data_IF_933060225073
#
_entry.id   IF_933060225073
#
_cell.length_a   1.000
_cell.length_b   1.000
_cell.length_c   1.000
_cell.angle_alpha   90.00
_cell.angle_beta   90.00
_cell.angle_gamma   90.00
#
_symmetry.space_group_name_H-M   'P 1'
#
loop_
_entity.id
_entity.type
_entity.pdbx_description
1 polymer ?
#
# COMPACT_ATOMS: atom_id res chain seq x y z
N UNK A 1 -21.13 22.95 -20.48
CA UNK A 1 -20.85 22.39 -22.24
C UNK A 1 -21.08 21.01 -21.69
N UNK A 2 -21.48 19.52 -21.98
CA UNK A 2 -21.33 17.88 -21.78
C UNK A 2 -20.30 17.71 -22.52
N UNK A 3 -19.85 16.55 -21.75
CA UNK A 3 -18.27 15.68 -22.82
C UNK A 3 -19.12 15.05 -23.94
N UNK A 4 -18.36 15.20 -25.69
CA UNK A 4 -19.26 14.61 -26.46
C UNK A 4 -18.89 12.80 -26.81
N UNK A 5 -19.37 12.28 -26.08
CA UNK A 5 -19.15 10.59 -26.45
C UNK A 5 -19.22 10.48 -27.71
N UNK A 6 -19.50 10.80 -29.08
CA UNK A 6 -19.69 10.48 -30.06
C UNK A 6 -18.09 10.81 -30.55
N UNK A 7 -17.66 11.68 -30.50
CA UNK A 7 -15.81 11.97 -31.10
C UNK A 7 -14.99 11.18 -30.05
N UNK A 8 -15.89 10.95 -28.73
CA UNK A 8 -14.74 9.93 -27.80
C UNK A 8 -14.75 8.38 -28.14
N UNK A 9 -15.46 7.73 -28.82
CA UNK A 9 -15.92 6.35 -29.23
C UNK A 9 -15.48 6.49 -30.31
N UNK A 10 -15.12 7.26 -31.42
CA UNK A 10 -14.31 7.02 -32.47
C UNK A 10 -12.36 7.03 -32.37
N UNK A 11 -12.25 7.34 -31.63
CA UNK A 11 -11.12 7.88 -30.65
C UNK A 11 -10.75 6.11 -29.67
N UNK A 12 -11.43 5.93 -29.46
CA UNK A 12 -11.17 4.14 -28.80
C UNK A 12 -11.45 3.58 -29.55
N UNK A 13 -12.11 3.46 -30.76
CA UNK A 13 -12.26 2.30 -31.88
C UNK A 13 -10.51 2.43 -32.60
N UNK A 14 -10.28 3.71 -33.40
CA UNK A 14 -8.78 3.91 -33.36
C UNK A 14 -7.73 3.55 -32.18
N UNK A 15 -7.51 3.99 -31.51
CA UNK A 15 -6.81 2.97 -30.31
C UNK A 15 -7.16 1.54 -30.04
N UNK A 16 -8.53 0.85 -29.91
CA UNK A 16 -8.60 -0.55 -29.62
C UNK A 16 -7.64 -1.23 -30.81
N UNK A 17 -7.85 -0.78 -32.35
CA UNK A 17 -7.13 -1.45 -34.07
C UNK A 17 -5.89 -1.11 -33.25
N UNK A 18 -4.87 -0.41 -32.97
CA UNK A 18 -3.42 -0.12 -32.90
C UNK A 18 -2.90 -1.42 -32.14
N UNK A 19 -3.92 -1.06 -30.57
CA UNK A 19 -3.58 -2.27 -29.49
C UNK A 19 -3.11 -3.49 -29.71
N UNK A 20 -4.25 -3.73 -30.52
CA UNK A 20 -4.36 -5.74 -31.10
C UNK A 20 -2.73 -5.60 -31.94
N UNK A 21 -2.33 -5.15 -32.67
CA UNK A 21 -1.22 -5.40 -33.41
C UNK A 21 0.34 -5.39 -32.53
N UNK A 22 -0.06 -4.29 -31.15
CA UNK A 22 1.34 -4.68 -30.68
C UNK A 22 1.18 -5.42 -29.72
N UNK A 23 0.29 -6.25 -29.38
CA UNK A 23 -0.07 -7.44 -28.54
C UNK A 23 0.95 -8.45 -28.98
N UNK A 24 0.83 -8.97 -29.87
CA UNK A 24 1.50 -10.21 -30.29
C UNK A 24 3.17 -10.07 -30.26
N UNK A 25 3.35 -8.90 -30.53
CA UNK A 25 5.19 -8.59 -30.66
C UNK A 25 5.42 -8.25 -29.30
N UNK A 26 4.38 -7.81 -28.31
CA UNK A 26 4.39 -7.84 -26.61
C UNK A 26 4.48 -8.88 -26.10
N UNK A 27 4.17 -9.96 -26.02
CA UNK A 27 3.65 -10.97 -25.93
C UNK A 27 5.40 -11.60 -25.93
N UNK A 28 5.70 -11.80 -27.13
CA UNK A 28 6.93 -12.59 -27.91
C UNK A 28 8.40 -11.56 -27.09
N UNK A 29 8.54 -10.59 -26.62
CA UNK A 29 9.35 -9.87 -25.86
C UNK A 29 9.45 -10.55 -24.53
N UNK A 30 8.33 -10.72 -24.06
CA UNK A 30 7.87 -11.26 -22.36
C UNK A 30 8.27 -12.04 -22.29
N UNK A 31 8.05 -13.50 -23.18
CA UNK A 31 8.73 -14.69 -23.00
C UNK A 31 10.10 -15.02 -23.44
N UNK A 32 10.60 -13.66 -23.98
CA UNK A 32 11.97 -13.68 -24.66
C UNK A 32 12.76 -13.46 -22.91
N UNK A 33 12.23 -12.58 -22.27
CA UNK A 33 12.71 -11.48 -21.50
C UNK A 33 12.76 -12.94 -20.26
N UNK A 34 11.36 -13.57 -19.84
CA UNK A 34 11.22 -14.71 -18.75
C UNK A 34 12.29 -15.82 -19.11
N UNK A 35 12.26 -15.94 -20.78
CA UNK A 35 12.89 -17.01 -20.91
C UNK A 35 15.10 -16.72 -20.39
N UNK A 36 15.33 -15.18 -20.51
CA UNK A 36 16.60 -14.93 -20.29
C UNK A 36 16.63 -14.75 -19.03
N UNK A 37 15.54 -14.66 -18.19
CA UNK A 37 15.81 -14.47 -17.03
C UNK A 37 16.17 -15.94 -15.89
N UNK A 38 15.31 -16.75 -16.60
CA UNK A 38 15.27 -18.21 -15.94
C UNK A 38 16.71 -18.52 -15.85
N UNK A 39 17.44 -18.37 -17.11
CA UNK A 39 19.08 -18.58 -16.51
C UNK A 39 19.66 -18.12 -15.27
N UNK A 40 19.32 -17.17 -14.98
CA UNK A 40 19.65 -16.66 -14.08
C UNK A 40 19.78 -17.30 -12.14
N UNK A 41 20.61 -17.72 -11.74
CA UNK A 41 21.12 -18.10 -10.17
C UNK A 41 20.49 -17.76 -9.42
N UNK A 42 20.20 -17.63 -8.01
CA UNK A 42 19.42 -16.69 -7.26
C UNK A 42 21.13 -16.31 -6.78
N UNK A 43 21.89 -16.80 -6.24
CA UNK A 43 23.64 -16.08 -6.15
C UNK A 43 23.88 -15.02 -6.93
N UNK A 44 23.85 -15.14 -8.21
CA UNK A 44 23.86 -14.00 -9.06
C UNK A 44 23.16 -13.16 -8.98
N UNK A 45 21.85 -13.62 -9.06
CA UNK A 45 20.44 -12.36 -8.58
C UNK A 45 20.36 -11.40 -7.42
N UNK A 46 20.95 -12.20 -6.55
CA UNK A 46 21.23 -11.21 -5.08
C UNK A 46 21.96 -10.29 -5.46
N UNK A 47 23.76 -10.83 -6.13
CA UNK A 47 24.50 -9.97 -5.72
C UNK A 47 23.92 -9.04 -6.80
N UNK A 48 23.07 -9.13 -8.23
CA UNK A 48 23.10 -8.16 -9.05
C UNK A 48 22.28 -6.95 -8.78
N UNK A 49 21.29 -7.16 -7.67
CA UNK A 49 20.20 -6.94 -7.08
C UNK A 49 20.21 -6.18 -5.86
N UNK A 50 21.46 -6.17 -5.13
CA UNK A 50 22.47 -5.82 -4.28
C UNK A 50 21.93 -4.17 -4.09
N UNK A 51 21.68 -3.39 -3.14
CA UNK A 51 21.71 -1.76 -3.33
C UNK A 51 22.80 -1.16 -3.60
N UNK A 52 23.15 -0.64 -4.50
CA UNK A 52 24.08 -0.14 -5.27
C UNK A 52 23.99 2.09 -4.73
N UNK A 53 22.89 2.37 -4.14
CA UNK A 53 22.29 3.88 -4.25
C UNK A 53 22.29 4.63 -5.76
N UNK A 54 23.61 4.14 -6.98
CA UNK A 54 23.62 4.72 -8.00
C UNK A 54 22.43 4.73 -9.01
N UNK A 55 21.55 3.32 -9.13
CA UNK A 55 21.00 3.10 -10.21
C UNK A 55 20.13 4.36 -9.92
N UNK A 56 19.61 4.32 -11.19
CA UNK A 56 18.47 5.51 -12.18
C UNK A 56 17.11 5.22 -11.86
N UNK A 57 17.07 3.76 -11.34
CA UNK A 57 15.69 2.78 -11.14
C UNK A 57 15.10 2.19 -9.84
N UNK A 58 14.30 2.27 -9.45
CA UNK A 58 13.83 1.15 -8.31
C UNK A 58 14.07 -0.32 -8.73
N UNK A 59 15.33 -1.21 -8.28
CA UNK A 59 15.17 -2.84 -8.67
C UNK A 59 14.88 -3.45 -7.53
N UNK A 60 14.28 -4.58 -6.97
CA UNK A 60 14.00 -5.49 -6.23
C UNK A 60 15.06 -6.22 -5.30
N UNK A 61 15.71 -6.18 -4.46
CA UNK A 61 16.56 -6.88 -3.86
C UNK A 61 16.57 -8.33 -3.92
N UNK A 62 16.48 -9.41 -4.63
CA UNK A 62 16.26 -10.71 -4.53
C UNK A 62 16.88 -11.49 -3.24
N UNK A 63 15.85 -12.24 -2.86
CA UNK A 63 15.80 -12.91 -1.52
C UNK A 63 16.11 -14.38 -1.74
N UNK A 64 14.73 -14.92 -2.45
CA UNK A 64 14.65 -16.59 -2.61
C UNK A 64 15.08 -16.74 -4.33
N UNK A 65 15.05 -16.46 -5.47
CA UNK A 65 15.23 -16.32 -6.42
C UNK A 65 14.66 -15.21 -7.21
N UNK A 66 15.57 -15.15 -8.43
CA UNK A 66 15.18 -13.82 -9.72
C UNK A 66 13.39 -13.87 -10.31
N UNK A 67 13.04 -15.22 -10.69
CA UNK A 67 11.61 -15.65 -11.10
C UNK A 67 11.15 -16.92 -10.00
N UNK A 68 9.93 -17.44 -10.22
CA UNK A 68 9.55 -18.37 -9.66
C UNK A 68 8.10 -18.58 -9.44
N UNK A 69 7.40 -19.74 -8.68
CA UNK A 69 6.59 -19.74 -8.57
C UNK A 69 6.08 -20.94 -7.32
N UNK A 70 5.67 -20.71 -6.28
CA UNK A 70 5.28 -21.69 -5.48
C UNK A 70 3.91 -21.33 -4.92
N UNK A 71 3.41 -22.61 -4.77
CA UNK A 71 1.94 -23.48 -4.45
C UNK A 71 1.53 -22.65 -2.80
N UNK A 72 -0.15 -22.53 -2.97
CA UNK A 72 -0.61 -21.63 -1.71
C UNK A 72 -0.38 -23.04 -0.36
N UNK A 73 0.03 -22.48 0.52
CA UNK A 73 0.39 -23.74 1.52
C UNK A 73 -1.04 -23.91 2.26
N UNK A 74 -1.35 -25.53 2.72
CA UNK A 74 -2.66 -25.60 3.36
C UNK A 74 -2.82 -24.34 4.70
N UNK A 75 -4.17 -24.11 4.96
CA UNK A 75 -4.54 -22.62 5.57
C UNK A 75 -4.78 -23.81 6.70
N UNK A 76 -4.44 -23.39 7.97
CA UNK A 76 -4.87 -23.76 9.36
C UNK A 76 -6.15 -24.26 9.79
N UNK A 77 -6.54 -24.98 10.28
CA UNK A 77 -7.99 -25.47 11.05
C UNK A 77 -9.19 -24.49 11.36
N UNK A 78 -8.23 -23.52 11.92
CA UNK A 78 -8.88 -22.20 13.00
C UNK A 78 -7.85 -21.26 12.91
N UNK A 79 -8.28 -20.01 12.38
CA UNK A 79 -7.69 -19.30 12.01
C UNK A 79 -8.51 -17.56 11.92
N UNK A 80 -7.54 -16.67 12.49
CA UNK A 80 -8.66 -14.95 12.07
C UNK A 80 -8.19 -14.33 11.21
N UNK A 81 -8.72 -13.63 10.77
CA UNK A 81 -8.11 -12.05 9.75
C UNK A 81 -8.80 -11.41 9.89
N UNK A 82 -7.88 -9.98 10.96
CA UNK A 82 -8.32 -8.55 11.05
C UNK A 82 -7.91 -7.80 9.99
N UNK A 83 -9.00 -7.24 10.03
CA UNK A 83 -8.18 -5.62 9.19
C UNK A 83 -9.10 -4.72 8.80
N UNK A 84 -8.14 -3.21 8.76
CA UNK A 84 -8.73 -1.92 9.37
C UNK A 84 -8.28 -1.41 8.43
N UNK A 85 -9.30 -0.71 7.81
CA UNK A 85 -9.31 0.82 6.82
C UNK A 85 -9.19 2.05 7.69
N UNK A 86 -9.54 3.37 7.05
CA UNK A 86 -9.43 4.67 7.60
C UNK A 86 -9.80 5.68 6.24
N UNK A 87 -10.82 6.58 6.53
CA UNK A 87 -11.63 7.51 5.86
C UNK A 87 -11.19 8.95 6.65
N UNK A 88 -11.29 10.16 5.90
CA UNK A 88 -10.81 11.16 6.89
C UNK A 88 -12.03 12.37 6.55
N UNK A 89 -12.05 13.67 6.88
CA UNK A 89 -12.86 14.80 6.65
C UNK A 89 -11.63 15.80 7.09
N UNK A 90 -10.85 16.45 6.16
CA UNK A 90 -9.53 17.21 6.22
C UNK A 90 -10.09 18.60 7.09
N UNK A 91 -8.92 19.63 7.21
CA UNK A 91 -9.03 20.53 7.76
C UNK A 91 -9.44 21.61 6.83
N UNK A 92 -10.67 21.93 7.70
CA UNK A 92 -11.12 23.06 5.93
C UNK A 92 -11.09 24.43 6.80
N UNK A 93 -10.07 25.12 5.81
CA UNK A 93 -10.02 26.91 6.13
C UNK A 93 -11.04 27.31 6.14
N UNK A 94 -12.41 27.21 5.58
CA UNK A 94 -13.62 27.63 5.94
C UNK A 94 -14.71 27.73 6.79
N UNK A 95 -14.21 26.78 8.01
CA UNK A 95 -14.83 26.53 9.23
C UNK A 95 -13.93 27.47 9.84
N UNK A 96 -14.42 28.15 11.22
CA UNK A 96 -13.92 28.79 12.21
C UNK A 96 -13.50 28.18 13.00
N UNK A 97 -13.11 26.81 13.12
CA UNK A 97 -12.17 26.27 14.42
C UNK A 97 -11.07 25.39 13.22
N UNK A 98 -9.68 25.12 13.12
CA UNK A 98 -9.38 23.76 12.82
C UNK A 98 -9.58 22.53 13.16
N UNK A 99 -9.57 21.44 12.86
CA UNK A 99 -9.79 20.32 13.28
C UNK A 99 -10.04 19.54 12.17
N UNK A 100 -9.74 18.35 11.94
CA UNK A 100 -10.12 17.02 11.09
C UNK A 100 -10.76 16.05 11.91
N UNK A 101 -11.22 14.67 10.86
CA UNK A 101 -12.18 13.43 11.45
C UNK A 101 -11.32 12.59 10.54
N UNK A 102 -11.15 11.63 11.74
CA UNK A 102 -10.47 10.45 11.12
C UNK A 102 -11.81 9.21 11.58
N UNK A 103 -12.58 8.42 10.59
CA UNK A 103 -13.24 7.47 10.95
C UNK A 103 -12.55 5.94 10.77
N UNK A 104 -11.55 5.08 11.38
CA UNK A 104 -11.70 3.72 11.41
C UNK A 104 -12.76 2.84 11.34
N UNK A 105 -12.68 2.37 10.10
CA UNK A 105 -13.79 0.93 10.10
C UNK A 105 -12.98 -0.37 10.33
N UNK A 106 -13.44 -1.41 10.77
CA UNK A 106 -12.60 -2.69 11.58
C UNK A 106 -13.16 -4.04 10.59
N UNK A 107 -12.79 -5.08 10.39
CA UNK A 107 -13.37 -6.40 10.10
C UNK A 107 -12.75 -7.26 10.97
N UNK A 108 -13.18 -8.51 12.03
CA UNK A 108 -12.70 -9.53 12.38
C UNK A 108 -13.44 -10.58 12.01
N UNK A 109 -12.62 -11.44 11.24
CA UNK A 109 -13.01 -12.79 10.41
C UNK A 109 -12.76 -13.96 11.48
N UNK A 110 -13.65 -15.07 12.36
CA UNK A 110 -12.83 -15.96 12.94
C UNK A 110 -13.31 -16.98 11.73
N UNK A 111 -12.30 -18.28 11.56
CA UNK A 111 -12.99 -18.91 10.66
C UNK A 111 -12.74 -20.51 11.40
N UNK A 112 -12.56 -21.54 10.57
CA UNK A 112 -12.90 -22.68 11.45
C UNK A 112 -13.62 -22.98 11.82
N UNK A 113 -13.98 -24.07 12.96
CA UNK A 113 -14.42 -24.65 14.10
C UNK A 113 -15.74 -23.89 15.07
N UNK A 114 -15.45 -22.10 15.32
CA UNK A 114 -16.15 -21.61 15.77
C UNK A 114 -16.32 -20.15 15.03
N UNK A 115 -16.68 -20.42 13.94
CA UNK A 115 -17.03 -18.91 12.92
C UNK A 115 -17.70 -17.88 13.52
N UNK A 116 -16.96 -16.94 13.57
CA UNK A 116 -17.52 -15.28 13.86
C UNK A 116 -17.23 -14.30 12.83
N UNK A 117 -17.76 -12.93 13.56
CA UNK A 117 -17.37 -11.88 12.70
C UNK A 117 -17.99 -10.85 13.47
N UNK A 118 -16.91 -10.07 13.84
CA UNK A 118 -17.07 -8.55 14.30
C UNK A 118 -16.87 -7.31 13.52
N UNK A 119 -17.49 -6.34 13.43
CA UNK A 119 -17.28 -5.23 12.39
C UNK A 119 -17.87 -3.46 13.27
N UNK A 120 -16.53 -2.89 13.17
CA UNK A 120 -16.64 -1.54 13.94
C UNK A 120 -16.36 -0.57 13.19
N UNK A 121 -17.03 0.65 13.71
CA UNK A 121 -16.68 2.04 12.71
C UNK A 121 -16.47 2.88 14.31
N UNK A 122 -14.80 3.24 14.57
CA UNK A 122 -14.94 4.31 15.76
C UNK A 122 -14.41 5.55 14.82
N UNK A 123 -14.45 6.89 14.93
CA UNK A 123 -14.66 8.00 14.71
C UNK A 123 -13.95 9.04 15.75
N UNK A 124 -12.89 8.99 15.45
CA UNK A 124 -11.72 10.72 15.93
C UNK A 124 -11.85 11.57 15.93
N UNK A 125 -12.58 12.62 16.66
CA UNK A 125 -12.12 14.15 16.33
C UNK A 125 -11.17 14.84 16.61
N UNK A 126 -10.11 15.09 16.08
CA UNK A 126 -9.00 15.79 15.95
C UNK A 126 -9.49 17.05 16.32
N UNK A 127 -8.83 17.81 17.74
CA UNK A 127 -8.94 19.46 18.09
C UNK A 127 -7.88 19.88 18.63
N UNK A 128 -7.05 19.22 19.49
CA UNK A 128 -6.17 19.45 19.98
C UNK A 128 -4.81 20.34 19.53
N UNK A 129 -4.18 21.24 19.67
CA UNK A 129 -3.33 21.61 18.92
C UNK A 129 -2.20 20.35 18.67
N UNK A 130 -2.11 19.58 19.35
CA UNK A 130 -0.46 18.47 19.56
C UNK A 130 -1.31 17.70 18.55
N UNK A 131 -2.59 17.81 18.28
CA UNK A 131 -3.01 15.93 16.99
C UNK A 131 -3.15 17.13 15.52
N UNK A 132 -3.25 18.71 15.69
CA UNK A 132 -3.51 19.42 14.80
C UNK A 132 -1.94 19.98 13.98
N UNK A 133 -0.66 19.93 14.63
CA UNK A 133 0.18 20.44 14.43
C UNK A 133 1.46 19.26 14.73
N UNK A 134 2.35 19.21 13.87
CA UNK A 134 3.71 18.15 13.92
C UNK A 134 4.44 19.27 14.08
N UNK A 135 5.04 19.74 15.23
CA UNK A 135 6.41 20.33 16.07
C UNK A 135 7.24 19.98 16.06
N UNK A 136 8.46 20.54 15.53
CA UNK A 136 9.78 20.12 15.52
C UNK A 136 10.09 20.29 17.50
N UNK A 137 10.85 18.91 18.08
CA UNK A 137 11.16 19.03 19.23
C UNK A 137 12.63 19.73 19.10
N UNK A 138 13.09 20.14 18.63
CA UNK A 138 14.57 21.04 18.77
C UNK A 138 14.75 22.82 18.73
N UNK A 139 12.85 23.22 17.94
CA UNK A 139 12.31 24.58 17.29
C UNK A 139 10.93 24.20 17.25
N UNK A 140 10.14 24.63 18.44
CA UNK A 140 8.64 25.25 18.83
C UNK A 140 8.35 26.09 17.78
N UNK A 141 8.89 26.87 16.75
CA UNK A 141 8.55 27.68 15.94
C UNK A 141 8.65 26.61 14.78
N UNK A 142 8.60 25.90 14.31
CA UNK A 142 8.50 25.24 13.49
C UNK A 142 7.55 24.28 13.24
N UNK A 143 6.35 24.32 12.94
CA UNK A 143 5.50 23.42 12.73
C UNK A 143 4.91 22.91 11.48
N UNK A 144 4.15 21.89 11.25
CA UNK A 144 3.66 21.53 10.01
C UNK A 144 2.03 21.49 10.26
N UNK A 145 1.03 21.76 9.71
CA UNK A 145 -0.32 21.38 9.79
C UNK A 145 -0.95 19.94 9.42
N UNK A 146 -0.82 19.45 10.42
CA UNK A 146 -2.26 17.88 9.69
C UNK A 146 -3.25 18.04 8.40
N UNK A 147 -2.66 18.21 7.46
CA UNK A 147 -3.79 18.04 6.47
C UNK A 147 -3.13 17.45 5.15
N UNK A 148 -4.45 17.22 4.06
CA UNK A 148 -3.67 16.89 2.94
C UNK A 148 -3.06 16.02 3.12
N UNK A 149 -1.84 15.71 2.31
CA UNK A 149 -0.98 14.23 2.22
C UNK A 149 -0.44 14.24 3.83
N UNK A 150 -0.09 15.30 4.75
CA UNK A 150 0.28 14.36 6.10
C UNK A 150 -0.60 14.21 7.02
N UNK A 151 -1.98 14.49 6.90
CA UNK A 151 -3.33 14.05 7.14
C UNK A 151 -3.67 12.66 6.83
N UNK A 152 -3.00 12.39 5.69
CA UNK A 152 -2.81 11.18 4.55
C UNK A 152 -1.82 9.87 5.56
N UNK A 153 -0.68 10.32 5.79
CA UNK A 153 0.07 9.72 6.62
C UNK A 153 -0.63 9.55 7.68
N UNK A 154 -0.69 10.49 8.81
CA UNK A 154 -1.29 10.15 9.95
C UNK A 154 -1.96 8.95 10.25
N UNK A 155 -3.47 9.23 9.33
CA UNK A 155 -4.35 8.03 8.99
C UNK A 155 -4.21 6.99 8.71
N UNK A 156 -2.42 6.44 8.07
CA UNK A 156 -2.58 5.15 7.45
C UNK A 156 -1.41 4.77 9.23
N UNK A 157 -1.01 5.95 9.56
CA UNK A 157 -0.40 5.40 11.08
C UNK A 157 -1.59 4.68 12.27
N UNK A 158 -2.37 5.53 12.05
CA UNK A 158 -3.36 5.47 13.07
C UNK A 158 -4.10 3.93 12.93
N UNK A 159 -4.11 3.53 10.98
CA UNK A 159 -4.75 2.64 10.67
C UNK A 159 -3.80 1.51 11.17
N UNK A 160 -2.91 1.34 11.22
CA UNK A 160 -2.22 0.33 11.70
C UNK A 160 -1.96 0.21 12.88
N UNK A 161 -2.28 1.33 13.75
CA UNK A 161 -2.27 1.09 15.34
C UNK A 161 -3.59 0.87 15.85
N UNK A 162 -4.67 0.80 15.21
CA UNK A 162 -5.84 0.25 15.54
C UNK A 162 -5.83 -1.05 15.01
N UNK A 163 -5.19 -1.14 14.11
CA UNK A 163 -5.36 -3.15 13.37
C UNK A 163 -4.35 -3.45 14.60
N UNK A 164 -3.33 -2.81 15.04
CA UNK A 164 -2.49 -3.47 16.11
C UNK A 164 -3.53 -4.17 17.11
N UNK A 165 -4.68 -3.00 17.95
CA UNK A 165 -5.36 -3.32 19.25
C UNK A 165 -6.04 -4.15 19.00
N UNK A 166 -6.53 -4.07 18.00
CA UNK A 166 -7.56 -4.96 16.75
C UNK A 166 -7.30 -6.72 17.13
N UNK A 167 -5.67 -6.86 16.63
CA UNK A 167 -5.13 -8.21 16.29
C UNK A 167 -4.76 -8.47 18.49
N UNK A 168 -4.46 -7.57 19.20
CA UNK A 168 -3.94 -7.83 20.80
C UNK A 168 -5.17 -8.71 21.46
N UNK A 169 -6.85 -8.31 20.62
CA UNK A 169 -7.97 -8.75 21.24
C UNK A 169 -8.39 -10.10 20.59
N UNK A 170 -7.49 -10.49 19.62
CA UNK A 170 -8.07 -11.52 19.04
C UNK A 170 -7.69 -12.60 19.82
N UNK A 171 -8.45 -14.07 19.90
CA UNK A 171 -8.37 -15.08 20.49
C UNK A 171 -6.92 -15.73 20.64
N UNK A 172 -5.96 -15.78 22.21
CA UNK A 172 -5.28 -16.00 21.86
C UNK A 172 -4.49 -17.32 21.34
N UNK A 173 -5.34 -18.57 21.34
CA UNK A 173 -4.92 -19.67 20.55
C UNK A 173 -5.11 -20.02 19.47
N UNK A 174 -5.13 -18.80 18.29
CA UNK A 174 -5.76 -18.69 17.23
C UNK A 174 -4.57 -18.30 16.54
N UNK A 175 -3.67 -18.72 15.42
CA UNK A 175 -3.22 -17.57 14.18
C UNK A 175 -3.61 -16.95 13.76
N UNK A 176 -3.23 -15.72 13.24
CA UNK A 176 -3.95 -14.45 12.83
C UNK A 176 -3.11 -13.99 12.18
N UNK A 177 -3.60 -13.07 10.55
CA UNK A 177 -3.58 -12.34 9.63
C UNK A 177 -4.43 -11.18 9.79
N UNK A 178 -2.67 -9.89 10.45
CA UNK A 178 -3.59 -8.41 10.34
C UNK A 178 -3.38 -8.08 9.07
N UNK A 179 -4.05 -7.47 8.15
CA UNK A 179 -3.96 -6.92 6.71
C UNK A 179 -4.47 -5.89 6.52
N UNK A 180 -3.71 -5.11 6.03
CA UNK A 180 -3.74 -3.31 5.66
C UNK A 180 -3.89 -3.53 3.97
N UNK A 181 -4.76 -2.27 4.09
CA UNK A 181 -5.40 -1.84 2.58
C UNK A 181 -3.65 -0.88 1.85
N UNK A 182 -3.49 -1.18 0.95
CA UNK A 182 -2.27 -0.75 0.36
C UNK A 182 -0.97 -1.11 0.47
N UNK A 183 0.02 -0.44 1.03
CA UNK A 183 1.59 -0.76 1.02
C UNK A 183 2.16 -0.25 2.31
N UNK A 184 2.94 -1.14 2.98
CA UNK A 184 3.61 -0.86 4.14
C UNK A 184 4.62 0.29 4.07
N UNK A 185 5.23 0.76 2.78
CA UNK A 185 5.94 1.62 2.53
C UNK A 185 5.09 2.98 2.26
N UNK A 186 5.69 3.61 3.10
CA UNK A 186 5.07 5.24 3.20
C UNK A 186 5.74 6.46 2.14
N UNK A 187 5.58 5.92 0.76
CA UNK A 187 5.76 6.55 -0.51
C UNK A 187 5.56 7.65 -0.57
N UNK A 188 4.60 8.62 0.31
CA UNK A 188 4.86 10.17 0.03
C UNK A 188 6.16 10.63 0.82
N UNK A 189 6.76 9.82 1.58
CA UNK A 189 7.87 10.37 2.20
C UNK A 189 8.98 10.06 1.51
N UNK A 190 8.62 9.08 0.38
CA UNK A 190 10.04 9.40 -0.58
C UNK A 190 10.52 10.19 -1.15
N UNK A 191 10.15 11.87 -1.06
CA UNK A 191 10.36 12.78 -1.48
C UNK A 191 10.98 13.44 -0.81
N UNK A 192 11.93 14.45 -0.71
CA UNK A 192 13.00 15.51 0.07
C UNK A 192 11.93 16.47 0.23
N UNK A 193 10.72 16.41 0.18
CA UNK A 193 9.67 17.39 0.32
C UNK A 193 9.58 17.69 1.30
N UNK A 194 9.18 16.92 2.60
CA UNK A 194 8.95 16.79 3.96
C UNK A 194 10.10 17.37 5.05
N UNK A 195 10.45 18.53 5.63
CA UNK A 195 11.46 18.12 6.73
C UNK A 195 11.39 16.82 8.05
N UNK A 196 12.78 16.95 7.85
CA UNK A 196 12.80 15.30 8.59
C UNK A 196 12.11 15.02 9.89
N UNK A 197 11.77 15.98 11.00
CA UNK A 197 10.85 15.93 12.26
C UNK A 197 9.45 15.59 11.71
N UNK A 198 9.26 15.26 10.44
CA UNK A 198 7.63 15.34 10.18
C UNK A 198 7.92 13.75 9.64
N UNK A 199 8.87 13.19 9.39
CA UNK A 199 9.32 11.86 8.83
C UNK A 199 9.82 10.93 9.92
N UNK A 200 10.40 11.66 11.03
CA UNK A 200 10.96 11.14 12.40
C UNK A 200 9.53 10.92 13.48
N UNK A 201 8.66 11.88 13.09
CA UNK A 201 7.06 11.55 13.90
C UNK A 201 6.18 10.53 13.10
N UNK A 202 6.17 10.60 11.94
CA UNK A 202 5.21 9.93 11.16
C UNK A 202 6.01 7.97 11.41
N UNK A 203 7.09 7.98 11.17
CA UNK A 203 7.60 7.00 10.98
C UNK A 203 8.19 6.04 12.41
N UNK A 204 8.90 7.18 12.88
CA UNK A 204 9.97 6.81 14.11
C UNK A 204 8.50 6.58 15.70
N UNK A 205 7.74 7.73 15.80
CA UNK A 205 7.08 7.91 17.01
C UNK A 205 5.57 6.94 16.43
N UNK A 206 5.45 6.80 15.05
CA UNK A 206 3.73 6.51 14.50
C UNK A 206 4.29 5.13 14.54
N UNK A 207 4.53 4.97 13.26
CA UNK A 207 4.53 3.87 12.19
C UNK A 207 5.24 2.14 13.01
N UNK A 208 6.72 2.49 13.13
CA UNK A 208 7.36 1.65 14.15
C UNK A 208 6.95 1.13 14.99
N UNK A 209 6.39 1.76 16.11
CA UNK A 209 6.08 1.08 17.45
C UNK A 209 4.69 0.38 17.48
N UNK A 210 3.75 0.69 16.27
CA UNK A 210 2.88 -0.26 16.04
C UNK A 210 2.95 -1.57 15.36
N UNK A 211 4.34 -1.55 14.02
CA UNK A 211 4.21 -2.92 13.42
C UNK A 211 5.45 -3.10 14.99
N UNK A 212 6.21 -2.94 15.65
CA UNK A 212 6.78 -3.66 16.87
C UNK A 212 5.72 -4.21 17.86
N UNK A 213 4.69 -4.25 17.69
CA UNK A 213 3.74 -4.66 19.03
C UNK A 213 2.94 -5.68 18.24
N UNK A 214 2.81 -5.70 17.00
CA UNK A 214 2.10 -7.18 16.02
C UNK A 214 3.74 -7.70 16.16
N UNK A 215 4.94 -7.84 15.68
CA UNK A 215 6.08 -8.52 15.94
C UNK A 215 5.97 -8.84 17.62
N UNK A 216 6.17 -8.60 18.45
CA UNK A 216 5.85 -8.70 19.66
C UNK A 216 5.08 -10.21 19.66
N UNK A 217 3.64 -9.89 19.35
CA UNK A 217 2.70 -10.76 19.21
C UNK A 217 2.96 -12.28 18.86
N UNK A 218 3.93 -12.18 17.78
CA UNK A 218 3.96 -12.97 17.11
C UNK A 218 5.74 -14.49 17.73
N UNK A 219 5.65 -13.32 18.76
CA UNK A 219 6.34 -14.40 19.50
C UNK A 219 6.24 -14.71 20.40
N UNK A 220 4.92 -15.17 20.90
CA UNK A 220 3.98 -16.19 22.00
C UNK A 220 2.79 -16.99 20.65
N UNK A 221 2.25 -16.62 20.03
CA UNK A 221 1.63 -17.18 18.77
C UNK A 221 1.66 -17.05 17.63
N UNK A 222 1.38 -17.62 16.44
CA UNK A 222 1.61 -17.17 14.96
C UNK A 222 0.59 -15.45 14.69
N UNK A 223 1.27 -14.53 14.39
CA UNK A 223 0.86 -13.46 14.29
C UNK A 223 1.77 -12.82 12.80
N UNK A 224 0.85 -12.82 11.41
CA UNK A 224 1.09 -12.20 10.65
C UNK A 224 1.07 -11.11 10.54
N UNK A 225 1.66 -9.84 10.05
CA UNK A 225 1.07 -8.67 9.18
C UNK A 225 1.61 -8.57 7.73
N UNK A 226 0.41 -8.12 7.50
CA UNK A 226 0.21 -8.32 5.55
C UNK A 226 -0.23 -6.78 5.21
N UNK A 227 0.44 -6.34 4.51
CA UNK A 227 -0.47 -5.21 3.54
C UNK A 227 -0.85 -5.68 1.89
N UNK A 228 -1.88 -5.79 1.44
CA UNK A 228 -2.57 -5.71 0.24
C UNK A 228 -2.49 -4.70 -0.94
N UNK A 229 -1.39 -4.54 -2.10
CA UNK A 229 -1.40 -4.25 -3.17
C UNK A 229 -2.30 -4.51 -4.30
N UNK A 230 -3.72 -4.22 -4.61
CA UNK A 230 -4.55 -4.34 -5.46
C UNK A 230 -3.89 -3.83 -6.73
N UNK A 231 -3.75 -4.80 -8.32
CA UNK A 231 -3.67 -4.39 -9.45
C UNK A 231 -2.46 -3.59 -9.50
N UNK A 232 -1.30 -3.81 -9.10
CA UNK A 232 -0.19 -2.94 -8.69
C UNK A 232 0.62 -2.56 -9.83
N UNK A 233 1.10 -1.77 -10.42
CA UNK A 233 1.83 -0.56 -11.17
C UNK A 233 3.47 -0.76 -11.20
N UNK A 234 3.91 -1.41 -10.07
CA UNK A 234 5.48 -1.52 -9.68
C UNK A 234 6.17 -1.98 -11.04
N UNK A 235 7.13 -1.57 -11.13
CA UNK A 235 8.54 -2.23 -11.80
C UNK A 235 9.74 -2.75 -11.51
N UNK A 236 9.38 -3.05 -9.95
CA UNK A 236 10.98 -3.53 -8.95
C UNK A 236 11.52 -4.95 -9.25
N UNK A 237 11.04 -6.17 -9.59
CA UNK A 237 11.23 -6.87 -10.25
C UNK A 237 11.42 -7.02 -11.57
N UNK A 238 10.77 -6.36 -12.46
CA UNK A 238 10.87 -5.97 -13.90
C UNK A 238 12.55 -5.31 -13.96
N UNK A 239 12.78 -3.86 -12.88
CA UNK A 239 14.03 -3.44 -13.00
C UNK A 239 15.19 -4.55 -12.45
N UNK A 240 14.99 -5.52 -11.41
CA UNK A 240 15.97 -6.52 -10.98
C UNK A 240 16.27 -7.58 -12.06
N UNK A 241 15.51 -8.10 -12.80
CA UNK A 241 15.56 -8.44 -14.22
C UNK A 241 16.42 -8.15 -15.03
N UNK A 242 15.91 -6.63 -15.41
CA UNK A 242 16.82 -5.50 -15.78
C UNK A 242 18.42 -5.54 -15.38
N UNK A 243 18.52 -5.15 -14.84
CA UNK A 243 20.01 -5.41 -14.06
C UNK A 243 20.69 -6.64 -13.41
N UNK A 244 20.10 -8.05 -13.60
CA UNK A 244 20.58 -8.70 -13.78
C UNK A 244 21.11 -9.42 -14.92
N UNK A 245 20.37 -8.79 -16.47
CA UNK A 245 21.15 -9.54 -17.37
C UNK A 245 21.54 -8.16 -18.02
N UNK A 246 22.09 -6.94 -17.38
CA UNK A 246 22.53 -5.67 -18.07
C UNK A 246 23.92 -6.46 -17.98
N UNK A 247 24.94 -6.29 -19.13
CA UNK A 247 26.56 -6.53 -18.81
C UNK A 247 27.22 -5.17 -18.75
N UNK A 248 26.49 -3.79 -18.70
CA UNK A 248 26.77 -2.03 -19.09
C UNK A 248 27.17 -1.82 -17.29
N UNK A 249 28.01 -1.44 -16.82
CA UNK A 249 28.49 -0.89 -15.71
C UNK A 249 27.21 0.45 -15.55
N UNK A 250 27.45 1.01 -13.83
CA UNK A 250 26.30 1.73 -13.71
C UNK A 250 26.21 3.22 -14.09
N UNK A 251 27.96 3.85 -14.97
CA UNK A 251 27.52 5.21 -15.20
C UNK A 251 26.92 4.78 -16.91
N UNK A 252 27.17 4.30 -17.50
CA UNK A 252 25.97 3.88 -18.52
C UNK A 252 24.58 3.44 -18.02
N UNK A 253 23.95 2.73 -17.56
CA UNK A 253 23.11 2.53 -16.73
C UNK A 253 22.76 3.96 -16.84
N UNK A 254 23.24 5.17 -15.62
CA UNK A 254 22.38 6.42 -15.16
C UNK A 254 22.08 7.02 -16.33
N UNK A 255 22.41 6.71 -17.26
CA UNK A 255 22.51 8.02 -18.99
C UNK A 255 21.36 7.08 -19.62
N UNK A 256 21.29 5.96 -19.45
CA UNK A 256 20.18 5.16 -20.67
C UNK A 256 19.24 4.29 -20.03
N UNK A 257 19.22 4.23 -18.57
CA UNK A 257 18.02 3.60 -17.97
C UNK A 257 17.14 4.58 -17.13
N UNK A 258 15.54 4.46 -17.01
CA UNK A 258 15.00 5.01 -15.88
C UNK A 258 13.62 3.89 -15.63
N UNK A 259 13.33 4.05 -14.28
CA UNK A 259 12.08 2.96 -14.10
C UNK A 259 11.27 2.16 -14.95
N UNK A 260 11.43 3.01 -16.26
CA UNK A 260 10.22 2.12 -17.51
C UNK A 260 11.09 1.88 -18.48
N UNK A 261 12.29 2.11 -18.89
CA UNK A 261 12.69 2.00 -20.22
C UNK A 261 14.40 2.34 -19.85
N UNK A 262 14.35 1.72 -20.93
CA UNK A 262 16.03 1.72 -21.46
C UNK A 262 16.75 1.71 -22.60
N UNK A 263 17.35 2.83 -23.19
CA UNK A 263 17.71 2.25 -24.58
C UNK A 263 18.50 1.61 -25.05
N UNK A 264 19.34 0.76 -24.09
CA UNK A 264 20.15 0.12 -24.51
C UNK A 264 20.31 -1.67 -24.26
N UNK A 265 20.51 -2.49 -25.33
CA UNK A 265 20.40 -3.68 -25.06
C UNK A 265 21.49 -4.58 -24.14
N UNK A 266 20.96 -5.62 -23.81
CA UNK A 266 19.63 -6.01 -23.70
C UNK A 266 18.55 -5.58 -22.52
N UNK A 267 18.72 -4.38 -21.61
CA UNK A 267 17.69 -4.26 -21.03
C UNK A 267 16.74 -3.09 -21.51
N UNK A 268 16.69 -2.85 -22.71
CA UNK A 268 15.63 -2.45 -23.57
C UNK A 268 13.82 -3.60 -23.67
N UNK A 269 14.96 -4.89 -23.26
CA UNK A 269 13.42 -5.93 -23.91
C UNK A 269 12.66 -6.25 -22.57
N UNK A 270 13.28 -5.05 -21.16
CA UNK A 270 12.38 -5.33 -20.44
C UNK A 270 11.54 -3.60 -20.20
N UNK A 271 11.34 -3.16 -21.47
CA UNK A 271 10.50 -1.84 -21.50
C UNK A 271 9.22 -1.79 -21.15
N UNK A 272 7.86 -0.90 -20.73
CA UNK A 272 7.08 -0.93 -20.62
C UNK A 272 6.34 -2.37 -20.10
N UNK A 273 6.70 -3.35 -19.60
CA UNK A 273 7.16 -3.75 -18.55
C UNK A 273 5.89 -3.52 -17.25
N UNK A 274 5.38 -4.34 -16.13
CA UNK A 274 4.73 -4.06 -15.05
C UNK A 274 5.30 -5.34 -14.60
N UNK A 275 5.93 -5.24 -13.32
CA UNK A 275 5.70 -6.92 -11.77
C UNK A 275 4.55 -7.86 -12.77
N UNK A 276 3.44 -7.23 -12.14
CA UNK A 276 2.19 -8.09 -12.63
C UNK A 276 2.58 -8.63 -14.24
N UNK A 277 2.82 -7.94 -15.19
CA UNK A 277 2.75 -8.60 -16.53
C UNK A 277 3.77 -10.31 -16.50
N UNK A 278 5.21 -9.80 -15.31
CA UNK A 278 5.41 -11.39 -15.00
C UNK A 278 4.61 -12.03 -14.28
N UNK A 279 4.70 -12.29 -13.58
CA UNK A 279 3.75 -13.04 -12.98
C UNK A 279 2.57 -13.46 -13.29
N UNK A 280 1.62 -13.12 -14.19
CA UNK A 280 0.45 -13.13 -14.86
C UNK A 280 0.76 -14.59 -15.72
N UNK A 281 1.96 -14.42 -16.19
CA UNK A 281 2.35 -15.46 -17.27
C UNK A 281 2.97 -16.76 -16.30
N UNK A 282 3.37 -16.29 -15.19
CA UNK A 282 4.36 -17.25 -14.39
C UNK A 282 3.62 -17.97 -13.03
N UNK A 283 2.37 -16.93 -12.54
CA UNK A 283 1.54 -17.62 -11.75
C UNK A 283 0.17 -18.68 -12.00
N UNK A 284 -0.28 -19.67 -11.55
CA UNK A 284 -1.30 -20.05 -11.82
C UNK A 284 -2.07 -19.93 -10.24
N UNK A 285 -3.56 -19.43 -10.27
CA UNK A 285 -4.44 -19.23 -8.86
C UNK A 285 -3.79 -19.95 -7.91
N UNK A 286 -3.77 -18.81 -6.82
CA UNK A 286 -2.93 -19.00 -5.48
C UNK A 286 -1.53 -19.13 -5.60
N UNK A 287 -1.14 -19.29 -6.65
CA UNK A 287 0.83 -19.62 -6.19
C UNK A 287 1.08 -17.94 -6.16
N UNK A 288 2.09 -18.25 -5.28
CA UNK A 288 3.33 -16.65 -5.08
C UNK A 288 4.28 -16.78 -5.70
N UNK A 289 5.02 -15.60 -6.22
CA UNK A 289 6.48 -14.87 -6.65
C UNK A 289 7.23 -15.84 -5.23
N UNK A 290 8.67 -15.43 -6.21
CA UNK A 290 9.71 -15.27 -4.73
C UNK A 290 9.30 -14.04 -3.91
N UNK A 291 9.75 -13.88 -2.85
CA UNK A 291 10.38 -13.18 -2.20
C UNK A 291 11.32 -12.00 -2.42
N UNK A 292 10.97 -10.92 -2.40
CA UNK A 292 11.88 -9.89 -2.58
C UNK A 292 11.85 -8.70 -1.28
N UNK A 293 12.74 -7.90 -1.21
CA UNK A 293 13.16 -6.94 -0.50
C UNK A 293 12.83 -5.46 -1.54
N UNK A 294 12.70 -4.81 -0.62
CA UNK A 294 12.45 -3.02 -1.30
C UNK A 294 13.41 -2.57 -1.22
N UNK A 295 13.59 -1.81 -2.56
CA UNK A 295 14.88 -0.65 -2.60
C UNK A 295 14.05 0.91 -1.82
N UNK A 296 13.26 1.01 -1.89
CA UNK A 296 12.52 2.16 -1.53
C UNK A 296 13.35 2.82 -0.50
N UNK A 297 13.76 4.27 -0.38
CA UNK A 297 14.85 4.62 0.25
C UNK A 297 14.24 5.41 1.63
N UNK A 298 12.52 5.24 2.16
CA UNK A 298 12.27 5.29 2.70
C UNK A 298 11.71 3.89 3.48
N UNK A 299 11.57 2.81 3.33
CA UNK A 299 11.99 1.12 4.04
C UNK A 299 13.34 0.95 4.11
N UNK A 300 14.39 1.73 3.46
CA UNK A 300 15.96 1.41 3.28
C UNK A 300 16.60 2.07 4.93
N UNK A 301 16.38 3.54 4.64
CA UNK A 301 16.69 4.71 6.03
C UNK A 301 15.94 5.03 6.83
N UNK A 302 14.86 4.63 7.08
CA UNK A 302 13.64 5.40 7.51
C UNK A 302 14.03 3.83 8.65
N UNK A 303 13.10 2.85 8.13
CA UNK A 303 12.73 1.37 8.89
C UNK A 303 13.92 0.68 9.50
N UNK A 304 14.02 -0.01 10.93
CA UNK A 304 14.72 -0.64 11.50
C UNK A 304 14.80 -2.00 10.60
N UNK A 305 15.67 -2.88 10.88
CA UNK A 305 16.12 -3.82 10.26
C UNK A 305 14.93 -4.80 10.09
N UNK A 306 14.27 -4.92 11.36
CA UNK A 306 13.22 -6.28 11.07
C UNK A 306 11.76 -5.50 11.03
N UNK A 307 11.58 -3.99 9.98
CA UNK A 307 10.06 -3.85 9.77
C UNK A 307 10.81 -3.37 8.20
N UNK A 308 11.85 -3.76 7.67
CA UNK A 308 12.20 -3.56 6.46
C UNK A 308 11.39 -4.20 5.36
N UNK A 309 10.63 -3.41 4.59
CA UNK A 309 9.45 -4.22 3.88
C UNK A 309 9.58 -5.20 2.62
N UNK A 310 9.05 -6.51 2.89
CA UNK A 310 9.49 -7.41 1.72
C UNK A 310 8.20 -7.72 1.40
N UNK A 311 8.38 -8.23 0.08
CA UNK A 311 6.97 -8.64 -0.67
C UNK A 311 7.23 -9.34 -1.55
N UNK A 312 5.67 -10.38 -2.02
CA UNK A 312 5.55 -11.10 -3.38
C UNK A 312 4.63 -10.93 -3.95
N UNK A 313 4.54 -11.48 -4.91
CA UNK A 313 2.96 -11.61 -5.85
C UNK A 313 2.40 -12.81 -5.62
N UNK A 314 1.17 -12.32 -5.85
CA UNK A 314 0.03 -13.69 -5.55
C UNK A 314 -0.83 -13.58 -6.45
N UNK A 315 -1.22 -14.68 -7.59
CA UNK A 315 -2.21 -15.08 -8.45
C UNK A 315 -3.67 -14.90 -7.54
N UNK A 316 -4.08 -14.00 -7.56
CA UNK A 316 -5.92 -13.82 -6.71
C UNK A 316 -6.61 -14.07 -7.42
N UNK A 317 -6.81 -15.11 -8.25
CA UNK A 317 -7.60 -15.72 -9.15
C UNK A 317 -7.90 -14.63 -10.69
N UNK A 318 -8.40 -13.64 -10.06
CA UNK A 318 -8.64 -12.09 -11.15
C UNK A 318 -7.60 -11.38 -11.14
N UNK A 319 -6.94 -11.48 -10.42
CA UNK A 319 -5.37 -10.37 -10.66
C UNK A 319 -4.41 -10.91 -9.66
N UNK A 320 -3.41 -10.39 -10.45
CA UNK A 320 -2.10 -9.95 -9.82
C UNK A 320 -2.16 -9.19 -8.75
N UNK A 321 -2.07 -9.93 -7.43
CA UNK A 321 -1.92 -8.93 -6.21
C UNK A 321 -0.15 -8.93 -5.65
N UNK A 322 0.18 -7.23 -4.94
CA UNK A 322 1.32 -7.67 -4.13
C UNK A 322 1.19 -7.43 -3.29
N UNK A 323 1.48 -8.61 -2.28
CA UNK A 323 1.34 -8.33 -0.50
C UNK A 323 3.03 -8.27 0.00
N UNK A 324 2.69 -7.11 0.55
CA UNK A 324 4.01 -6.39 1.62
C UNK A 324 3.61 -7.32 2.89
N UNK A 325 4.99 -7.77 3.48
CA UNK A 325 5.22 -7.68 4.64
C UNK A 325 6.25 -7.33 5.46
N UNK A 326 6.73 -7.22 6.93
CA UNK A 326 7.85 -6.94 7.33
C UNK A 326 8.87 -8.01 6.82
N UNK A 327 9.90 -7.61 7.60
CA UNK A 327 10.97 -8.27 7.39
C UNK A 327 10.78 -9.85 8.43
N UNK A 328 10.68 -9.67 9.61
CA UNK A 328 9.95 -10.85 10.66
C UNK A 328 9.38 -11.75 10.20
N UNK A 329 8.24 -11.23 9.40
CA UNK A 329 7.23 -12.24 8.73
C UNK A 329 7.98 -12.71 7.24
N UNK A 330 8.96 -12.40 6.87
CA UNK A 330 9.27 -12.68 5.54
C UNK A 330 10.33 -13.83 5.75
N UNK A 331 11.18 -13.63 6.84
CA UNK A 331 12.04 -14.33 6.58
C UNK A 331 11.82 -15.51 8.03
N UNK A 332 10.63 -15.91 8.35
CA UNK A 332 9.75 -16.68 9.05
C UNK A 332 9.25 -17.43 7.81
N UNK A 333 9.17 -18.66 7.76
CA UNK A 333 8.57 -20.01 6.82
C UNK A 333 7.32 -19.84 7.51
N UNK A 334 6.77 -20.39 8.34
CA UNK A 334 5.82 -19.94 9.27
C UNK A 334 4.81 -19.06 9.01
N UNK A 335 5.17 -17.79 9.27
CA UNK A 335 4.44 -16.51 9.11
C UNK A 335 4.32 -16.40 8.08
N UNK A 336 5.18 -16.35 7.00
CA UNK A 336 5.10 -16.31 5.65
C UNK A 336 3.47 -17.07 5.31
N UNK A 337 3.98 -18.43 4.95
CA UNK A 337 2.96 -19.80 4.58
C UNK A 337 1.82 -18.96 5.44
N UNK A 338 1.66 -18.49 6.49
CA UNK A 338 0.25 -17.83 7.06
C UNK A 338 -0.11 -16.35 6.30
N UNK A 339 1.03 -15.97 5.72
CA UNK A 339 0.45 -14.66 5.24
C UNK A 339 -0.22 -15.28 4.04
N UNK A 340 0.70 -15.90 2.52
CA UNK A 340 0.23 -16.56 1.71
C UNK A 340 -1.06 -16.88 1.33
N UNK A 341 -1.33 -17.84 2.66
CA UNK A 341 -2.42 -19.01 2.24
C UNK A 341 -3.91 -18.43 2.82
N UNK A 342 -3.53 -17.36 3.95
CA UNK A 342 -4.85 -16.26 4.22
C UNK A 342 -5.24 -15.50 3.42
N UNK A 343 -4.43 -14.57 2.99
CA UNK A 343 -4.19 -13.70 2.19
C UNK A 343 -5.75 -14.00 0.42
N UNK A 344 -4.41 -15.67 0.06
CA UNK A 344 -5.00 -16.48 -0.86
C UNK A 344 -6.62 -16.35 -0.19
N UNK A 345 -7.19 -17.25 0.74
CA UNK A 345 -8.48 -17.58 1.23
C UNK A 345 -9.16 -16.63 0.81
N UNK A 346 -8.75 -15.01 1.63
CA UNK A 346 -8.97 -14.28 1.57
C UNK A 346 -9.63 -13.40 0.41
N UNK A 347 -8.80 -13.47 -0.99
CA UNK A 347 -8.90 -13.01 -2.01
C UNK A 347 -9.87 -14.38 -2.77
N UNK A 348 -9.91 -15.54 -2.59
CA UNK A 348 -11.33 -16.73 -2.95
C UNK A 348 -12.53 -16.07 -2.90
N UNK A 349 -12.67 -16.11 -1.66
CA UNK A 349 -13.74 -15.59 -1.01
C UNK A 349 -14.16 -14.65 -0.98
N UNK A 350 -13.46 -13.29 -1.28
CA UNK A 350 -13.73 -12.12 -1.88
C UNK A 350 -14.07 -11.83 -3.85
N UNK A 351 -14.01 -12.59 -4.47
CA UNK A 351 -14.16 -12.48 -5.93
C UNK A 351 -12.17 -11.79 -6.45
N UNK A 352 -11.58 -12.07 -5.91
CA UNK A 352 -9.78 -11.98 -5.90
C UNK A 352 -9.78 -10.40 -5.01
N UNK A 353 -10.32 -9.94 -4.51
CA UNK A 353 -9.81 -9.14 -3.39
C UNK A 353 -9.94 -9.29 -2.09
N UNK A 354 -9.05 -9.23 -1.05
CA UNK A 354 -9.17 -10.03 0.56
C UNK A 354 -11.15 -9.28 0.97
N UNK A 355 -11.33 -9.92 1.85
CA UNK A 355 -13.14 -9.43 2.16
C UNK A 355 -12.76 -9.08 3.69
N UNK A 356 -11.65 -9.24 4.18
CA UNK A 356 -11.37 -7.94 5.08
C UNK A 356 -11.15 -6.93 5.34
N UNK A 357 -10.80 -6.71 4.18
CA UNK A 357 -10.30 -5.48 4.05
C UNK A 357 -11.60 -4.80 3.08
N UNK A 358 -12.61 -5.19 1.96
CA UNK A 358 -13.57 -4.56 1.72
C UNK A 358 -14.35 -4.20 2.65
N UNK A 359 -14.66 -5.51 3.88
CA UNK A 359 -15.50 -5.14 5.21
C UNK A 359 -14.79 -3.70 5.92
N UNK A 360 -14.10 -3.68 6.19
CA UNK A 360 -13.31 -2.82 6.83
C UNK A 360 -13.44 -1.43 6.23
N UNK A 361 -13.27 -1.60 4.56
CA UNK A 361 -13.58 -0.05 3.65
C UNK A 361 -14.86 0.71 4.47
N UNK A 362 -16.26 -0.38 3.82
CA UNK A 362 -17.65 0.01 4.19
C UNK A 362 -18.22 0.54 5.49
N UNK A 363 -17.11 -0.23 6.42
CA UNK A 363 -17.27 0.71 7.98
C UNK A 363 -16.20 1.65 8.08
N UNK A 364 -15.52 2.34 7.07
CA UNK A 364 -14.54 2.85 7.07
C UNK A 364 -15.32 4.44 6.33
N UNK A 365 -15.95 4.37 5.58
CA UNK A 365 -16.22 4.77 4.53
C UNK A 365 -17.09 6.16 4.97
N UNK A 366 -16.35 7.49 5.15
CA UNK A 366 -17.39 9.04 5.04
C UNK A 366 -17.82 9.52 3.78
N UNK A 367 -19.12 9.09 3.45
CA UNK A 367 -19.92 9.47 2.46
C UNK A 367 -20.17 11.27 2.31
N UNK A 368 -20.72 11.42 1.02
CA UNK A 368 -20.94 13.07 0.93
C UNK A 368 -22.04 13.25 1.87
N UNK A 369 -22.95 12.82 2.25
CA UNK A 369 -23.78 12.52 3.42
C UNK A 369 -23.27 12.85 4.81
N UNK A 370 -22.45 11.99 5.26
CA UNK A 370 -22.07 12.04 6.51
C UNK A 370 -21.09 13.59 6.64
N UNK A 371 -19.98 14.03 5.61
CA UNK A 371 -19.81 15.13 5.48
C UNK A 371 -20.28 16.40 5.32
N UNK A 372 -22.03 16.65 5.67
CA UNK A 372 -22.55 17.53 5.80
C UNK A 372 -23.60 17.65 7.04
N UNK A 373 -23.87 16.49 7.28
CA UNK A 373 -23.98 16.11 9.10
C UNK A 373 -22.90 16.74 9.65
N UNK A 374 -21.58 15.90 9.61
CA UNK A 374 -20.69 16.47 10.29
C UNK A 374 -20.48 17.95 10.43
N UNK A 375 -20.27 19.07 9.33
CA UNK A 375 -20.59 20.32 9.19
C UNK A 375 -21.58 21.04 9.96
N UNK A 376 -22.58 20.69 9.52
CA UNK A 376 -24.08 21.21 10.14
C UNK A 376 -24.00 20.68 11.67
N UNK A 377 -23.17 19.76 12.27
CA UNK A 377 -23.38 19.50 13.74
C UNK A 377 -22.06 20.52 14.34
N UNK A 378 -21.09 20.83 13.59
CA UNK A 378 -20.06 21.73 14.51
C UNK A 378 -20.48 23.06 14.33
N UNK A 379 -21.17 23.42 13.08
CA UNK A 379 -21.77 24.77 13.06
C UNK A 379 -22.82 24.86 14.27
N UNK A 380 -23.77 24.44 14.42
CA UNK A 380 -24.53 24.14 15.37
C UNK A 380 -23.82 24.14 16.74
N UNK A 381 -23.25 23.10 17.22
CA UNK A 381 -22.45 22.95 18.52
C UNK A 381 -21.70 24.43 18.45
N UNK A 382 -20.63 25.32 17.35
CA UNK A 382 -20.36 26.44 17.60
C UNK A 382 -21.21 27.65 18.37
N UNK A 383 -22.14 27.56 17.29
CA UNK A 383 -23.30 29.00 17.35
C UNK A 383 -24.13 28.49 19.11
N UNK A 384 -24.03 27.13 19.62
CA UNK A 384 -24.51 27.29 20.94
C UNK A 384 -23.59 27.91 21.94
N UNK A 385 -22.79 28.07 21.35
CA UNK A 385 -21.46 28.75 22.88
C UNK A 385 -21.23 29.78 22.36
N UNK A 386 -22.03 30.42 21.02
CA UNK A 386 -21.98 31.65 20.96
C UNK A 386 -20.78 32.20 20.09
N UNK A 387 -20.36 31.44 19.33
CA UNK A 387 -19.29 31.44 18.63
C UNK A 387 -19.61 31.30 16.91
N UNK A 388 -19.35 32.49 16.19
CA UNK A 388 -19.54 32.98 14.77
C UNK A 388 -19.19 31.75 14.20
N UNK A 389 -20.26 31.46 13.25
CA UNK A 389 -19.81 30.23 12.18
C UNK A 389 -19.60 30.87 11.09
N UNK A 390 -18.98 32.01 10.93
CA UNK A 390 -18.96 32.15 9.72
C UNK A 390 -18.03 31.99 8.66
N UNK A 391 -18.71 31.28 7.58
CA UNK A 391 -18.21 30.66 6.64
C UNK A 391 -17.43 32.19 5.36
N UNK A 392 -16.92 31.29 4.67
CA UNK A 392 -16.43 32.42 3.30
C UNK A 392 -17.48 32.62 2.46
N UNK A 393 -16.93 34.16 2.05
CA UNK A 393 -18.16 34.70 0.87
C UNK A 393 -17.99 33.39 -0.03
N UNK A 394 -17.22 33.30 -0.67
CA UNK A 394 -17.15 32.47 -1.67
C UNK A 394 -17.48 30.86 -1.48
N UNK A 395 -18.04 30.09 -0.38
CA UNK A 395 -18.74 29.16 -0.41
C UNK A 395 -20.38 29.48 -0.21
N UNK A 396 -20.70 30.62 -0.03
CA UNK A 396 -21.61 30.99 -0.10
C UNK A 396 -22.39 31.38 -1.25
N UNK A 397 -21.31 31.69 -2.44
CA UNK A 397 -22.00 32.18 -3.73
C UNK A 397 -21.62 30.81 -4.31
N UNK A 398 -21.11 29.89 -4.04
CA UNK A 398 -21.80 28.43 -4.49
C UNK A 398 -23.07 27.94 -3.95
N UNK A 399 -23.11 28.08 -3.21
CA UNK A 399 -24.83 27.64 -2.72
C UNK A 399 -26.05 28.53 -3.25
N UNK A 400 -25.93 29.55 -3.62
CA UNK A 400 -26.54 30.49 -4.51
C UNK A 400 -26.22 30.02 -5.92
N UNK A 401 -26.90 29.61 -6.86
CA UNK A 401 -26.57 29.95 -8.45
C UNK A 401 -26.81 31.18 -8.48
N UNK A 402 -25.60 32.29 -8.53
CA UNK A 402 -25.93 33.36 -9.94
C UNK A 402 -27.31 33.41 -10.79
N UNK A 403 -28.25 33.81 -10.82
CA UNK A 403 -29.99 34.13 -11.44
C UNK A 403 -29.56 33.63 -12.65
#
# INVERSE_FOLDING_TARGET
MGLDMGQTVLQLDQFTQSVRGDSDAREQRLTALLNSAAGIDPDTAAAKTGDTKERPYLAAEVQESLLGAYPPPETPADWVVAGVDGSHIDVDRHLPVACYLLNFGGCVLTYGSKPDATLFSEPHLATAPEELYISNPKDENQEELVSGTILGLVRSVKELETLANTVEQCPPDLPVLGLVDGSLVMWPLSSQTYRSYVSDEIIGEGLLPAMKRLEKLSDSRPVALAAYVSYPRSTEVVNAVRCSLCPHDLGVCTQSCNNRRSTQQPCSGANDFLDRDLFQELLEPGWRSPVYKTNSSVSRESYDEANKVHFFYVNAGEEIGRVEVPQWVAKNETLLSLAHGLVWDQCQRGQGYPVAISESHEQAVINAGDRRVFRRMLTDSLERQGLSAATSQKDRSKRSPWV
#
